data_IF_225115498298
#
_entry.id   IF_225115498298
#
_cell.length_a   1.000
_cell.length_b   1.000
_cell.length_c   1.000
_cell.angle_alpha   90.00
_cell.angle_beta   90.00
_cell.angle_gamma   90.00
#
_symmetry.space_group_name_H-M   'P 1'
#
loop_
_entity.id
_entity.type
_entity.pdbx_description
1 polymer ?
#
# COMPACT_ATOMS: atom_id res chain seq x y z
N UNK A 1 15.79 11.42 -10.22
CA UNK A 1 15.29 10.07 -10.33
C UNK A 1 15.37 9.27 -11.19
N UNK A 2 15.55 8.42 -12.04
CA UNK A 2 15.33 8.14 -13.66
C UNK A 2 13.84 7.37 -13.71
N UNK A 3 13.19 7.81 -14.95
CA UNK A 3 11.62 6.87 -15.14
C UNK A 3 11.41 5.94 -14.76
N UNK A 4 12.20 4.96 -15.11
CA UNK A 4 12.08 3.48 -14.99
C UNK A 4 12.50 3.17 -12.91
N UNK A 5 13.13 3.27 -12.40
CA UNK A 5 13.69 3.67 -11.18
C UNK A 5 12.22 4.36 -10.31
N UNK A 6 11.66 5.06 -11.24
CA UNK A 6 10.60 5.94 -10.07
C UNK A 6 9.68 5.18 -10.32
N UNK A 7 9.08 4.29 -11.66
CA UNK A 7 8.02 3.57 -11.26
C UNK A 7 8.28 2.12 -10.23
N UNK A 8 9.83 1.50 -10.32
CA UNK A 8 9.97 0.27 -10.10
C UNK A 8 9.41 0.16 -8.29
N UNK A 9 9.96 2.04 -7.90
CA UNK A 9 9.93 1.95 -6.66
C UNK A 9 8.62 2.34 -6.02
N UNK A 10 7.61 2.87 -7.38
CA UNK A 10 6.75 3.46 -6.92
C UNK A 10 5.76 2.19 -6.36
N UNK A 11 5.96 1.34 -7.54
CA UNK A 11 5.54 0.09 -7.41
C UNK A 11 5.52 -1.40 -6.15
N UNK A 12 7.03 -0.57 -5.26
CA UNK A 12 7.25 -1.52 -4.17
C UNK A 12 6.33 -0.92 -3.32
N UNK A 13 6.28 0.53 -3.42
CA UNK A 13 5.62 1.12 -2.30
C UNK A 13 4.43 0.65 -2.27
N UNK A 14 3.51 0.91 -3.05
CA UNK A 14 2.87 0.21 -3.75
C UNK A 14 1.55 -1.13 -2.76
N UNK A 15 2.84 -1.92 -3.51
CA UNK A 15 2.29 -3.13 -2.81
C UNK A 15 2.97 -2.97 -0.99
N UNK A 16 3.42 -2.82 -0.71
CA UNK A 16 3.56 -2.68 0.68
C UNK A 16 2.96 -2.30 1.26
N UNK A 17 2.41 -0.72 1.22
CA UNK A 17 1.24 -0.41 0.98
C UNK A 17 0.07 -0.93 1.33
N UNK A 18 -0.12 -1.60 -0.30
CA UNK A 18 -1.39 -2.74 -0.40
C UNK A 18 -1.80 -3.68 1.06
N UNK A 19 -0.72 -4.38 1.32
CA UNK A 19 -0.12 -5.33 2.31
C UNK A 19 -0.66 -4.50 3.76
N UNK A 20 -0.36 -3.98 3.80
CA UNK A 20 -0.33 -2.80 5.44
C UNK A 20 -1.97 -2.95 5.53
N UNK A 21 -2.47 -2.05 4.29
CA UNK A 21 -4.08 -1.44 4.53
C UNK A 21 -4.96 -2.93 4.68
N UNK A 22 -4.52 -3.91 3.76
CA UNK A 22 -5.26 -5.19 4.11
C UNK A 22 -6.31 -5.49 5.31
N UNK A 23 -5.55 -5.36 6.63
CA UNK A 23 -5.96 -5.98 7.87
C UNK A 23 -6.82 -4.60 8.45
N UNK A 24 -6.99 -3.75 7.87
CA UNK A 24 -7.90 -2.88 7.93
C UNK A 24 -9.10 -2.67 8.11
N UNK A 25 -10.07 -2.86 8.60
CA UNK A 25 -11.80 -2.97 8.71
C UNK A 25 -12.79 -4.29 8.20
N UNK A 26 -11.23 -5.63 8.65
CA UNK A 26 -12.31 -6.82 8.99
C UNK A 26 -12.75 -6.59 9.78
N UNK A 27 -14.15 -7.00 9.43
CA UNK A 27 -15.28 -7.47 10.45
C UNK A 27 -15.50 -9.21 9.95
N UNK A 28 -15.80 -10.04 10.47
CA UNK A 28 -15.87 -11.30 10.70
C UNK A 28 -17.26 -11.48 10.87
N UNK A 29 -18.20 -12.70 10.43
CA UNK A 29 -19.18 -12.73 10.63
C UNK A 29 -18.86 -14.22 11.99
N UNK A 30 -19.60 -13.95 13.40
CA UNK A 30 -20.12 -14.90 14.10
C UNK A 30 -20.81 -16.11 13.62
N UNK A 31 -21.85 -16.23 12.69
CA UNK A 31 -22.32 -17.81 11.98
C UNK A 31 -21.97 -17.62 10.49
N UNK A 32 -20.87 -18.04 9.89
CA UNK A 32 -20.08 -17.90 8.69
C UNK A 32 -21.31 -18.76 8.08
N UNK A 33 -21.62 -18.22 6.51
CA UNK A 33 -22.90 -19.18 5.80
C UNK A 33 -21.88 -20.15 5.56
N UNK A 34 -22.80 -20.95 5.42
CA UNK A 34 -22.09 -22.89 4.73
C UNK A 34 -21.34 -22.38 3.05
N UNK A 35 -19.90 -23.11 3.38
CA UNK A 35 -19.17 -22.77 2.20
C UNK A 35 -18.44 -21.53 2.26
N UNK A 36 -18.48 -20.60 3.22
CA UNK A 36 -17.54 -19.88 3.50
C UNK A 36 -16.49 -20.09 4.72
N UNK A 37 -15.36 -19.62 4.43
CA UNK A 37 -14.33 -20.06 5.04
C UNK A 37 -14.46 -18.78 6.73
N UNK A 38 -14.33 -19.61 7.90
CA UNK A 38 -14.54 -18.36 9.26
C UNK A 38 -13.84 -17.34 9.71
N UNK A 39 -12.93 -16.94 8.63
CA UNK A 39 -12.20 -15.93 8.70
C UNK A 39 -12.45 -15.01 7.74
N UNK A 40 -13.65 -15.26 6.17
CA UNK A 40 -13.94 -14.27 5.29
C UNK A 40 -13.89 -12.64 6.02
N UNK A 41 -14.37 -12.34 5.50
CA UNK A 41 -14.47 -10.66 5.73
C UNK A 41 -15.72 -10.51 5.49
N UNK A 42 -16.57 -9.80 6.19
CA UNK A 42 -18.07 -9.95 5.71
C UNK A 42 -18.51 -9.01 4.53
N UNK A 43 -17.47 -7.92 4.46
CA UNK A 43 -17.55 -6.81 3.67
C UNK A 43 -16.43 -6.69 3.09
N UNK A 44 -15.44 -6.80 2.04
CA UNK A 44 -13.99 -6.98 1.86
C UNK A 44 -13.53 -5.51 1.52
N UNK A 45 -14.98 -4.86 1.00
CA UNK A 45 -14.39 -3.16 0.28
C UNK A 45 -13.04 -3.09 -0.14
N UNK A 46 -12.75 -3.79 -1.02
CA UNK A 46 -11.08 -3.88 -2.13
C UNK A 46 -11.20 -2.59 -3.05
N UNK A 47 -12.37 -1.90 -3.35
CA UNK A 47 -12.04 -1.01 -4.30
C UNK A 47 -11.56 0.09 -2.93
N UNK A 48 -12.27 0.45 -1.75
CA UNK A 48 -11.76 1.57 -0.96
C UNK A 48 -10.07 1.17 -0.25
N UNK A 49 -10.08 0.40 -0.15
CA UNK A 49 -8.31 -0.69 0.09
C UNK A 49 -7.45 -0.22 -0.95
N UNK A 50 -7.99 -0.45 -2.24
CA UNK A 50 -7.47 -0.04 -3.45
C UNK A 50 -6.96 1.97 -3.51
N UNK A 51 -7.99 2.76 -3.23
CA UNK A 51 -7.73 3.66 -3.43
C UNK A 51 -7.29 4.27 -2.30
N UNK A 52 -7.57 4.17 -1.42
CA UNK A 52 -6.51 4.24 0.14
C UNK A 52 -4.89 4.46 -0.55
N UNK A 53 -4.58 2.88 -0.85
CA UNK A 53 -3.42 2.24 -1.21
C UNK A 53 -2.39 3.38 -2.22
N UNK A 54 -3.56 3.32 -3.40
CA UNK A 54 -2.85 4.18 -4.03
C UNK A 54 -2.31 5.78 -3.58
N UNK A 55 -3.42 6.36 -2.51
CA UNK A 55 -3.23 7.62 -2.25
C UNK A 55 -1.85 7.72 -1.40
N UNK A 56 -1.61 6.53 -0.56
CA UNK A 56 -0.86 6.40 0.50
C UNK A 56 0.84 6.02 0.03
N UNK A 57 0.65 4.98 -0.86
CA UNK A 57 1.62 5.17 -1.91
C UNK A 57 2.23 6.41 -2.78
N UNK A 58 1.35 6.95 -3.11
CA UNK A 58 1.99 8.14 -3.95
C UNK A 58 2.52 8.90 -3.05
N UNK A 59 1.68 9.21 -2.10
CA UNK A 59 2.53 10.13 -0.70
C UNK A 59 3.93 9.79 -0.34
N UNK A 60 4.12 8.90 0.02
CA UNK A 60 5.42 8.26 0.48
C UNK A 60 5.94 8.52 -0.78
N UNK A 61 5.33 7.64 -2.18
CA UNK A 61 6.66 7.82 -3.37
C UNK A 61 7.25 8.95 -3.17
N UNK A 62 6.28 10.41 -3.45
CA UNK A 62 7.03 11.69 -3.35
C UNK A 62 7.45 12.00 -2.14
N UNK A 63 7.24 11.62 -1.06
CA UNK A 63 8.56 11.92 -0.10
C UNK A 63 10.00 11.43 -0.30
N UNK A 64 9.60 10.29 -0.77
CA UNK A 64 11.25 9.60 -1.41
C UNK A 64 12.13 9.91 -2.51
N UNK A 65 11.13 10.57 -3.40
CA UNK A 65 11.97 11.26 -4.40
C UNK A 65 12.10 12.37 -4.37
N UNK A 66 11.61 13.44 -3.20
CA UNK A 66 12.20 14.49 -2.97
C UNK A 66 13.47 14.60 -2.24
N UNK A 67 13.45 13.63 -0.86
CA UNK A 67 14.64 13.21 -0.30
C UNK A 67 15.98 12.87 -1.46
N UNK A 68 15.89 11.88 -2.39
CA UNK A 68 16.76 11.37 -2.98
C UNK A 68 17.32 13.02 -4.26
N UNK A 69 16.06 13.58 -4.25
CA UNK A 69 16.59 14.86 -4.90
C UNK A 69 17.01 16.10 -4.78
N UNK A 70 17.07 16.20 -3.17
CA UNK A 70 17.28 17.28 -2.57
C UNK A 70 18.80 17.26 -2.30
N UNK A 71 19.39 16.23 -2.43
CA UNK A 71 21.00 15.42 -2.46
C UNK A 71 21.51 16.15 -0.48
N UNK A 72 20.17 15.55 -0.36
CA UNK A 72 20.19 16.18 1.60
C UNK A 72 21.39 14.99 2.16
N UNK A 73 21.38 13.94 1.89
CA UNK A 73 22.14 12.58 2.32
C UNK A 73 23.41 12.52 0.94
N UNK A 74 24.18 12.97 1.33
CA UNK A 74 25.74 12.11 0.88
C UNK A 74 26.09 11.02 1.31
N UNK A 75 26.62 9.96 0.68
CA UNK A 75 26.75 8.52 1.14
C UNK A 75 28.41 8.70 0.93
N UNK A 76 28.89 9.75 0.43
CA UNK A 76 30.53 10.00 -0.45
C UNK A 76 31.19 10.80 0.39
N UNK A 77 30.79 10.79 1.61
CA UNK A 77 31.92 11.90 2.54
C UNK A 77 33.24 10.80 2.97
#
# INVERSE_FOLDING_TARGET
>A
MNIVTGIVVYQMLWWLTFFMVLPWGIQVEEKPTPGFADSAPKKPQLKLKLLITTLVSAVAWFCVYFIIESDIISFRN
#
